data_IF_849558126834
#
_entry.id   IF_849558126834
#
_cell.length_a   1.000
_cell.length_b   1.000
_cell.length_c   1.000
_cell.angle_alpha   90.00
_cell.angle_beta   90.00
_cell.angle_gamma   90.00
#
_symmetry.space_group_name_H-M   'P 1'
#
loop_
_entity.id
_entity.type
_entity.pdbx_description
1 polymer ?
#
# COMPACT_ATOMS: atom_id res chain seq x y z
N UNK A 1 -1.14 -26.20 -23.01
CA UNK A 1 -1.98 -25.39 -23.45
C UNK A 1 -3.24 -26.35 -23.51
N UNK A 2 -4.44 -26.04 -23.01
CA UNK A 2 -5.67 -26.22 -22.28
C UNK A 2 -6.81 -25.47 -23.29
N UNK A 3 -6.97 -26.69 -24.94
CA UNK A 3 -7.60 -26.07 -26.04
C UNK A 3 -8.97 -26.45 -25.39
N UNK A 4 -10.19 -26.07 -24.92
CA UNK A 4 -11.68 -26.44 -24.79
C UNK A 4 -11.73 -26.06 -26.07
N UNK A 5 -12.67 -27.44 -26.48
CA UNK A 5 -12.79 -28.28 -27.46
C UNK A 5 -14.20 -27.72 -28.40
N UNK A 6 -14.54 -26.59 -28.00
CA UNK A 6 -15.56 -25.73 -28.45
C UNK A 6 -15.14 -24.06 -28.46
N UNK A 7 -15.03 -23.43 -29.77
CA UNK A 7 -14.51 -22.19 -29.97
C UNK A 7 -15.01 -20.75 -28.91
N UNK A 8 -15.67 -21.50 -27.33
CA UNK A 8 -15.59 -20.47 -26.63
C UNK A 8 -14.69 -19.99 -25.73
N UNK A 9 -14.19 -18.86 -25.72
CA UNK A 9 -13.13 -18.35 -24.87
C UNK A 9 -13.49 -18.47 -23.15
N UNK A 10 -12.20 -18.60 -22.81
CA UNK A 10 -12.57 -19.18 -20.90
C UNK A 10 -12.85 -18.11 -20.48
N UNK A 11 -13.96 -18.05 -19.61
CA UNK A 11 -14.44 -17.10 -18.99
C UNK A 11 -13.53 -16.76 -17.44
N UNK A 12 -13.36 -15.11 -17.61
CA UNK A 12 -12.52 -14.92 -16.26
C UNK A 12 -12.90 -15.16 -14.81
N UNK A 13 -14.28 -15.78 -14.86
CA UNK A 13 -14.86 -15.87 -13.03
C UNK A 13 -14.17 -17.12 -13.06
N UNK A 14 -13.83 -18.10 -14.01
CA UNK A 14 -12.99 -19.33 -13.75
C UNK A 14 -11.85 -19.49 -13.18
N UNK A 15 -11.06 -18.35 -14.06
CA UNK A 15 -9.57 -17.95 -13.15
C UNK A 15 -9.30 -18.24 -12.06
N UNK A 16 -8.00 -19.56 -11.82
CA UNK A 16 -7.68 -19.87 -10.35
C UNK A 16 -7.33 -18.38 -9.47
N UNK A 17 -7.84 -18.16 -8.18
CA UNK A 17 -7.33 -16.96 -7.65
C UNK A 17 -5.99 -16.56 -7.77
N UNK A 18 -4.99 -17.82 -7.64
CA UNK A 18 -3.60 -17.18 -7.29
C UNK A 18 -3.41 -16.23 -8.87
N UNK A 19 -3.04 -17.23 -9.94
CA UNK A 19 -3.11 -16.53 -10.83
C UNK A 19 -3.72 -15.13 -11.31
N UNK A 20 -5.33 -15.11 -10.73
CA UNK A 20 -5.80 -13.89 -10.67
C UNK A 20 -5.22 -12.76 -9.78
N UNK A 21 -4.85 -13.16 -8.79
CA UNK A 21 -4.03 -12.26 -7.26
C UNK A 21 -2.77 -11.77 -8.01
N UNK A 22 -2.26 -12.65 -8.56
CA UNK A 22 -0.73 -12.76 -9.37
C UNK A 22 -0.92 -10.87 -11.02
N UNK A 23 -2.28 -11.22 -11.03
CA UNK A 23 -2.76 -10.32 -12.38
C UNK A 23 -3.22 -9.02 -11.63
N UNK A 24 -3.98 -8.66 -10.69
CA UNK A 24 -4.62 -7.70 -10.23
C UNK A 24 -3.27 -6.74 -9.29
N UNK A 25 -2.27 -7.69 -8.60
CA UNK A 25 -1.24 -6.91 -8.19
C UNK A 25 -0.31 -5.71 -9.35
N UNK A 26 -0.75 -6.38 -10.32
CA UNK A 26 -0.26 -5.38 -11.90
C UNK A 26 -0.90 -4.08 -11.47
N UNK A 27 -2.25 -4.14 -11.37
CA UNK A 27 -3.08 -2.91 -11.87
C UNK A 27 -2.53 -2.13 -10.07
N UNK A 28 -3.02 -0.71 -10.80
CA UNK A 28 -2.69 0.41 -9.31
C UNK A 28 -3.88 0.24 -8.41
N UNK A 29 -2.85 0.43 -7.35
CA UNK A 29 -3.80 0.22 -6.14
C UNK A 29 -5.46 0.65 -5.98
N UNK A 30 -5.73 1.84 -6.43
CA UNK A 30 -7.06 2.60 -6.35
C UNK A 30 -7.71 1.56 -7.97
N UNK A 31 -7.24 1.25 -8.71
CA UNK A 31 -8.05 0.78 -9.84
C UNK A 31 -8.42 -0.63 -9.65
N UNK A 32 -7.55 -1.19 -8.65
CA UNK A 32 -8.04 -2.58 -8.35
C UNK A 32 -8.89 -2.17 -7.07
N UNK A 33 -9.32 -1.35 -6.39
CA UNK A 33 -10.28 -1.09 -5.79
C UNK A 33 -11.36 -0.44 -6.64
N UNK A 34 -11.66 0.38 -7.23
CA UNK A 34 -12.80 1.23 -7.97
C UNK A 34 -13.30 0.56 -9.36
N UNK A 35 -12.38 -0.43 -9.52
CA UNK A 35 -12.46 -0.88 -11.06
C UNK A 35 -12.60 -2.36 -11.20
N UNK A 36 -11.28 -2.89 -10.73
CA UNK A 36 -11.40 -4.30 -11.12
C UNK A 36 -11.95 -4.75 -10.43
N UNK A 37 -12.62 -4.79 -8.44
CA UNK A 37 -13.23 -5.14 -7.85
C UNK A 37 -15.11 -5.12 -8.64
N UNK A 38 -15.11 -4.92 -9.64
CA UNK A 38 -16.56 -4.18 -10.40
C UNK A 38 -16.24 -5.22 -11.43
N UNK A 39 -15.48 -6.23 -12.15
CA UNK A 39 -15.48 -7.20 -13.10
C UNK A 39 -16.82 -8.29 -12.71
N UNK A 40 -16.08 -9.28 -11.76
CA UNK A 40 -17.08 -10.03 -11.08
C UNK A 40 -17.03 -10.53 -10.09
N UNK A 41 -17.79 -11.23 -9.29
CA UNK A 41 -17.63 -11.63 -8.36
C UNK A 41 -16.46 -12.44 -7.88
N UNK A 42 -15.82 -12.98 -8.10
CA UNK A 42 -14.83 -13.67 -8.69
C UNK A 42 -12.98 -12.67 -8.15
N UNK A 43 -13.43 -12.01 -8.97
CA UNK A 43 -12.12 -10.67 -9.03
C UNK A 43 -12.63 -9.59 -7.94
N UNK A 44 -13.74 -9.55 -7.17
CA UNK A 44 -14.49 -8.59 -6.34
C UNK A 44 -13.29 -9.41 -5.10
N UNK A 45 -13.97 -10.86 -4.90
CA UNK A 45 -13.37 -11.36 -3.65
C UNK A 45 -11.70 -11.40 -3.69
N UNK A 46 -11.02 -11.94 -4.68
CA UNK A 46 -9.99 -12.26 -4.76
C UNK A 46 -9.11 -10.43 -4.78
N UNK A 47 -9.67 -9.85 -5.09
CA UNK A 47 -9.65 -7.86 -4.38
C UNK A 47 -9.61 -7.79 -2.81
N UNK A 48 -10.68 -8.79 -2.38
CA UNK A 48 -11.14 -8.38 -0.77
C UNK A 48 -9.98 -9.38 -0.02
N UNK A 49 -9.31 -10.00 -0.64
CA UNK A 49 -8.34 -10.67 0.10
C UNK A 49 -6.69 -10.42 0.36
N UNK A 50 -5.86 -10.94 1.40
CA UNK A 50 -5.00 -10.32 1.16
C UNK A 50 -3.67 -10.48 0.13
N UNK A 51 -3.92 -11.56 -0.68
CA UNK A 51 -2.49 -11.92 -1.94
C UNK A 51 -3.26 -10.82 -2.88
N UNK A 52 -3.73 -9.60 -2.95
CA UNK A 52 -3.48 -9.04 -4.13
C UNK A 52 -3.09 -7.94 -3.40
N UNK A 53 -2.52 -7.89 -2.43
CA UNK A 53 -1.88 -6.60 -1.49
C UNK A 53 -0.90 -6.72 -0.89
N UNK A 54 0.50 -7.17 -1.89
CA UNK A 54 1.55 -7.31 -1.05
C UNK A 54 2.52 -5.86 -0.92
N UNK A 55 1.90 -5.20 -1.92
CA UNK A 55 2.64 -3.95 -1.98
C UNK A 55 1.12 -2.66 -1.70
N UNK A 56 1.08 -1.96 -1.38
CA UNK A 56 0.45 -0.85 -1.34
C UNK A 56 0.94 0.74 -1.95
N UNK A 57 0.64 0.72 -3.18
CA UNK A 57 1.15 2.05 -3.74
C UNK A 57 -0.03 3.07 -4.12
N UNK A 58 -0.43 4.16 -3.39
CA UNK A 58 -0.82 4.92 -3.99
C UNK A 58 -0.43 6.87 -3.85
N UNK A 59 0.85 6.72 -4.31
CA UNK A 59 1.77 7.83 -4.19
C UNK A 59 1.02 9.14 -5.57
N UNK A 60 1.17 8.16 -6.39
CA UNK A 60 0.67 9.03 -7.88
C UNK A 60 -0.89 9.19 -8.05
N UNK A 61 -1.91 8.41 -6.81
CA UNK A 61 -3.21 8.56 -6.94
C UNK A 61 -3.30 9.68 -5.72
N UNK A 62 -2.82 9.80 -4.95
CA UNK A 62 -2.76 10.96 -4.07
C UNK A 62 -2.43 12.43 -4.41
N UNK A 63 -1.15 12.61 -5.31
CA UNK A 63 -0.24 13.30 -5.85
C UNK A 63 -1.48 13.82 -7.06
N UNK A 64 -1.98 13.26 -7.83
CA UNK A 64 -2.49 13.84 -9.15
C UNK A 64 -4.09 14.03 -8.92
N UNK A 65 -4.69 13.83 -7.70
CA UNK A 65 -6.06 14.27 -6.76
C UNK A 65 -5.70 15.18 -5.88
N UNK A 66 -4.53 15.96 -5.66
CA UNK A 66 -4.10 16.85 -4.62
C UNK A 66 -4.48 16.36 -3.45
N UNK A 67 -4.57 15.09 -2.57
CA UNK A 67 -5.87 14.91 -1.25
C UNK A 67 -5.01 15.56 -0.33
N UNK A 68 -5.96 16.14 0.48
CA UNK A 68 -5.27 16.37 1.70
C UNK A 68 -5.32 15.40 2.62
N UNK A 69 -4.30 15.63 3.52
CA UNK A 69 -3.77 14.49 4.99
C UNK A 69 -4.66 13.52 4.98
N UNK A 70 -6.14 14.19 5.39
CA UNK A 70 -6.69 13.03 6.36
C UNK A 70 -7.24 12.13 5.42
N UNK A 71 -7.71 12.09 3.61
CA UNK A 71 -7.88 11.78 2.95
C UNK A 71 -6.50 10.98 2.73
N UNK A 72 -5.53 10.98 2.67
CA UNK A 72 -4.79 10.00 2.50
C UNK A 72 -4.61 9.01 3.72
N UNK A 73 -4.68 9.53 5.03
CA UNK A 73 -4.72 8.21 5.90
C UNK A 73 -5.67 7.67 6.36
N UNK A 74 -7.43 8.29 5.26
CA UNK A 74 -8.19 7.50 5.35
C UNK A 74 -8.12 6.07 4.49
N UNK A 75 -7.71 6.34 2.83
CA UNK A 75 -7.19 5.97 2.21
C UNK A 75 -5.91 4.40 2.69
N UNK A 76 -4.84 4.98 3.63
CA UNK A 76 -3.90 3.82 3.97
C UNK A 76 -4.47 2.81 4.77
N UNK A 77 -5.60 3.81 6.00
CA UNK A 77 -6.09 2.63 7.11
C UNK A 77 -6.94 1.76 6.11
N UNK A 78 -7.86 2.13 5.70
CA UNK A 78 -8.90 1.16 4.98
C UNK A 78 -8.10 -0.03 3.95
N UNK A 79 -7.42 0.33 3.49
CA UNK A 79 -6.51 -0.28 2.60
C UNK A 79 -5.54 -1.59 3.53
N UNK A 80 -4.91 -0.70 4.25
CA UNK A 80 -3.89 -1.76 5.37
C UNK A 80 -5.03 -2.51 6.60
N UNK A 81 -6.31 -1.90 6.80
CA UNK A 81 -6.95 -2.95 7.70
C UNK A 81 -7.58 -4.25 7.24
N UNK A 82 -7.88 -4.14 5.64
CA UNK A 82 -8.76 -5.26 5.24
C UNK A 82 -7.93 -6.31 4.48
N UNK A 83 -6.51 -5.73 4.40
CA UNK A 83 -5.63 -6.94 4.05
C UNK A 83 -4.76 -7.31 4.70
N UNK A 84 -4.42 -6.88 5.78
CA UNK A 84 -3.33 -7.78 6.73
C UNK A 84 -1.96 -7.51 6.79
N UNK A 85 -0.92 -8.16 6.20
CA UNK A 85 0.46 -7.90 6.15
C UNK A 85 0.30 -7.45 4.57
N UNK A 86 1.45 -6.32 4.57
CA UNK A 86 1.74 -6.03 3.10
C UNK A 86 3.65 -5.40 3.22
N UNK A 87 4.53 -5.41 2.26
CA UNK A 87 6.00 -5.42 2.54
C UNK A 87 6.24 -4.28 1.93
N UNK A 88 5.60 -3.16 1.27
CA UNK A 88 5.45 -1.99 0.80
C UNK A 88 4.22 -1.10 0.96
N UNK A 89 4.05 0.23 1.54
CA UNK A 89 3.41 0.88 1.39
C UNK A 89 4.24 2.39 1.16
N UNK A 90 4.22 2.92 -0.06
CA UNK A 90 4.12 4.17 -0.74
C UNK A 90 2.69 5.41 -0.61
N UNK A 91 3.02 6.38 -0.47
CA UNK A 91 1.81 7.65 -0.24
C UNK A 91 2.41 8.86 -0.18
N UNK A 92 1.69 9.32 -0.94
CA UNK A 92 2.40 11.18 -1.11
C UNK A 92 1.20 11.64 -0.16
N UNK A 93 2.57 12.97 1.17
CA UNK A 93 1.62 13.19 1.77
C UNK A 93 1.08 12.18 2.91
N UNK A 94 1.46 11.60 3.54
CA UNK A 94 1.21 11.12 4.88
C UNK A 94 1.30 11.64 6.26
N UNK A 95 0.06 11.99 6.60
CA UNK A 95 0.50 12.22 8.25
C UNK A 95 0.70 10.89 9.71
N UNK A 96 0.18 11.61 10.65
CA UNK A 96 0.46 10.99 11.80
C UNK A 96 -0.67 9.92 11.71
N UNK A 97 -1.48 9.94 11.48
CA UNK A 97 -2.78 8.31 11.58
C UNK A 97 -3.17 7.45 10.99
N UNK A 98 -2.16 7.99 9.71
CA UNK A 98 -2.27 7.01 8.73
C UNK A 98 -1.21 6.25 9.07
N UNK A 99 0.27 7.11 9.33
CA UNK A 99 1.55 6.33 10.09
C UNK A 99 1.15 5.26 10.76
N UNK A 100 0.73 5.94 11.73
CA UNK A 100 0.68 5.24 13.23
C UNK A 100 -0.12 3.71 12.85
N UNK A 101 -1.02 3.86 12.20
CA UNK A 101 -1.77 2.94 11.32
C UNK A 101 -1.42 1.74 11.02
N UNK A 102 -0.30 2.14 9.69
CA UNK A 102 0.40 1.39 9.00
C UNK A 102 1.52 0.89 9.67
N UNK A 103 2.13 1.44 10.75
CA UNK A 103 2.94 0.88 11.70
C UNK A 103 2.73 -0.45 12.42
N UNK A 104 1.53 -0.42 13.11
CA UNK A 104 0.59 -1.62 13.92
C UNK A 104 0.25 -3.06 12.80
N UNK A 105 -0.07 -2.59 11.61
CA UNK A 105 -0.54 -3.52 10.47
C UNK A 105 0.93 -3.85 9.88
N UNK A 106 2.25 -3.32 10.14
CA UNK A 106 3.39 -3.85 8.84
C UNK A 106 4.26 -4.87 9.48
N UNK A 107 3.87 -5.48 10.28
CA UNK A 107 4.67 -6.55 10.68
C UNK A 107 5.53 -7.47 10.16
N UNK A 108 4.78 -7.15 8.67
CA UNK A 108 5.90 -7.94 7.47
C UNK A 108 6.42 -6.53 6.48
N UNK A 109 6.16 -5.08 6.79
CA UNK A 109 6.50 -4.31 6.31
C UNK A 109 7.98 -3.78 6.22
N UNK A 110 8.30 -3.75 4.94
CA UNK A 110 9.99 -3.89 4.34
C UNK A 110 9.97 -2.10 4.22
N UNK A 111 9.57 -1.95 3.30
CA UNK A 111 9.46 -0.45 2.36
C UNK A 111 8.41 0.21 2.85
N UNK A 112 8.84 1.86 2.98
CA UNK A 112 8.03 2.90 3.55
C UNK A 112 8.49 3.57 2.77
N UNK A 113 8.11 4.31 1.79
CA UNK A 113 7.99 5.40 0.95
C UNK A 113 7.08 6.76 0.76
N UNK A 114 7.39 7.36 1.91
CA UNK A 114 6.65 8.80 2.09
C UNK A 114 6.99 10.28 1.72
N UNK A 115 6.92 10.52 0.76
CA UNK A 115 7.05 12.13 0.22
C UNK A 115 6.27 12.52 0.81
N UNK A 116 6.78 14.22 0.99
CA UNK A 116 6.02 15.19 1.63
C UNK A 116 5.39 15.04 2.81
N UNK A 117 5.66 13.88 3.60
CA UNK A 117 5.15 13.25 4.84
C UNK A 117 4.78 14.58 5.68
N UNK A 118 3.58 14.44 6.50
CA UNK A 118 3.16 15.37 7.51
C UNK A 118 3.23 14.63 8.79
N UNK A 119 4.17 13.32 8.71
CA UNK A 119 4.41 12.82 9.79
C UNK A 119 5.41 13.87 10.84
N UNK A 120 5.09 13.72 11.87
CA UNK A 120 5.70 14.30 13.34
C UNK A 120 6.66 13.58 14.01
N UNK A 121 7.67 13.64 14.34
CA UNK A 121 9.31 13.21 14.30
C UNK A 121 8.76 12.22 15.96
N UNK A 122 7.87 12.69 16.60
CA UNK A 122 7.47 12.20 17.96
C UNK A 122 7.04 10.66 17.49
N UNK A 123 5.60 10.91 16.67
CA UNK A 123 5.12 9.52 16.18
C UNK A 123 5.72 8.82 15.82
N UNK A 124 6.80 9.10 14.76
CA UNK A 124 7.96 8.40 14.22
C UNK A 124 8.97 7.61 15.34
N UNK A 125 9.29 8.20 16.07
CA UNK A 125 10.05 7.71 17.72
C UNK A 125 9.38 7.03 18.03
N UNK A 126 8.06 6.91 18.51
CA UNK A 126 7.05 5.94 18.93
C UNK A 126 7.07 4.76 18.26
N UNK A 127 7.04 4.73 17.34
CA UNK A 127 6.39 3.22 16.49
C UNK A 127 8.04 3.00 15.89
N UNK A 128 9.05 3.38 16.07
CA UNK A 128 10.04 2.78 15.79
C UNK A 128 10.45 1.28 15.86
N UNK A 129 9.95 0.80 17.18
CA UNK A 129 9.77 -0.68 17.92
C UNK A 129 8.90 -1.45 16.54
N UNK A 130 8.11 -1.03 16.02
CA UNK A 130 6.73 -1.40 15.54
C UNK A 130 7.19 -1.84 13.81
N UNK A 131 8.57 -1.07 13.33
CA UNK A 131 9.16 -0.92 11.71
C UNK A 131 10.66 -1.89 11.85
N UNK A 132 10.90 -2.20 12.72
CA UNK A 132 12.64 -2.92 12.94
C UNK A 132 12.48 -3.81 11.45
N UNK A 133 11.30 -4.45 10.99
CA UNK A 133 12.12 -4.86 9.21
C UNK A 133 11.94 -4.81 8.17
N UNK A 134 11.18 -3.12 8.07
CA UNK A 134 12.32 -2.09 7.33
C UNK A 134 13.35 -2.66 7.19
N UNK A 135 13.86 -3.18 5.84
CA UNK A 135 14.98 -3.53 5.44
C UNK A 135 16.20 -2.51 5.29
N UNK A 136 17.38 -2.52 6.03
CA UNK A 136 18.33 -1.50 6.71
C UNK A 136 18.37 -0.67 5.10
N UNK A 137 18.51 0.78 5.98
CA UNK A 137 19.29 1.95 4.98
C UNK A 137 18.74 2.91 4.32
N UNK A 138 18.38 4.14 5.30
CA UNK A 138 18.12 5.27 4.87
C UNK A 138 17.97 5.89 3.69
N UNK A 139 16.25 4.98 3.62
CA UNK A 139 15.64 6.07 2.19
C UNK A 139 14.07 5.81 2.51
N UNK A 140 13.57 6.31 3.90
CA UNK A 140 12.86 7.41 4.00
C UNK A 140 13.34 8.66 3.09
N UNK A 141 12.96 8.47 1.90
CA UNK A 141 12.96 9.67 0.90
C UNK A 141 11.81 10.64 1.58
N UNK A 142 12.23 11.58 2.84
CA UNK A 142 11.52 12.93 2.59
C UNK A 142 12.57 13.72 1.60
N UNK A 143 12.22 13.82 0.60
CA UNK A 143 12.34 14.39 -0.70
C UNK A 143 11.85 15.74 -0.59
N UNK A 144 12.54 16.66 0.47
CA UNK A 144 12.50 18.27 0.68
C UNK A 144 11.28 18.68 1.54
N UNK A 145 11.18 18.54 2.87
CA UNK A 145 10.84 19.70 3.63
C UNK A 145 11.72 20.01 4.82
N UNK A 146 13.21 20.89 4.52
CA UNK A 146 13.12 21.75 5.05
C UNK A 146 13.75 21.41 6.29
N UNK A 147 15.44 21.05 6.02
CA UNK A 147 16.57 21.53 6.73
C UNK A 147 16.61 21.13 8.99
N UNK A 148 15.78 20.94 9.22
CA UNK A 148 15.46 20.82 10.53
C UNK A 148 15.23 19.06 11.19
N UNK A 149 14.97 18.23 10.31
CA UNK A 149 15.09 16.79 10.88
C UNK A 149 16.33 16.00 10.76
N UNK A 150 17.16 16.67 10.31
CA UNK A 150 19.06 15.92 10.26
C UNK A 150 19.27 15.67 11.43
N UNK A 151 19.02 16.01 12.54
CA UNK A 151 19.57 16.20 13.57
C UNK A 151 19.04 14.82 14.97
N UNK A 152 17.79 14.51 14.72
CA UNK A 152 17.24 13.64 15.65
C UNK A 152 17.38 12.53 15.67
N UNK A 153 18.02 11.54 14.37
CA UNK A 153 18.78 10.59 13.85
C UNK A 153 20.13 10.31 14.41
N UNK A 154 20.87 10.93 14.64
CA UNK A 154 22.25 10.64 14.54
C UNK A 154 22.56 10.63 15.68
N UNK A 155 21.95 10.22 16.93
CA UNK A 155 21.65 10.01 18.43
C UNK A 155 21.16 9.24 18.92
N UNK A 156 20.42 7.84 18.02
CA UNK A 156 20.21 6.79 18.25
C UNK A 156 20.84 5.53 17.61
#
# INVERSE_FOLDING_TARGET
MMYSSNGEWGKWEDLNSEILALILVRIPAEARVATASLVCKSWMSCVLGPFCWPDIDIQDWCRRRHLAVEYVDSAVRKLARRKGTFRRLSAFRLGDSGFAFAANCGRCLKVLEIPMSEVNGKIVVKFAESLVNLCNGYQLLFEDNSRRHRSLWEEL
#
